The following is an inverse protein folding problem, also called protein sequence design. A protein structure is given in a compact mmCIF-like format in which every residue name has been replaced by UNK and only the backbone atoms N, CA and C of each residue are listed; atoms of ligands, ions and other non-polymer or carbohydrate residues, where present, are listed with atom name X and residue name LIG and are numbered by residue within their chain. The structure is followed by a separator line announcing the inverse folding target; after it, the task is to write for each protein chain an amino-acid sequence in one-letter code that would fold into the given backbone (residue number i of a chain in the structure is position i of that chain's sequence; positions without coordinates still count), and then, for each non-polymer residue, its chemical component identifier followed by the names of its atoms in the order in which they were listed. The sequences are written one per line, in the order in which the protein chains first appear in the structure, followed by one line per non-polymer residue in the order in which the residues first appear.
data_IF_380784131485
#
_entry.id   IF_380784131485
#
_cell.length_a   1.000
_cell.length_b   1.000
_cell.length_c   1.000
_cell.angle_alpha   90.00
_cell.angle_beta   90.00
_cell.angle_gamma   90.00
#
_symmetry.space_group_name_H-M   'P 1'
#
loop_
_entity.id
_entity.type
_entity.pdbx_description
1 polymer ?
#
# COMPACT_ATOMS: atom_id res chain seq x y z
N UNK A 1 -35.39 4.58 20.47
CA UNK A 1 -34.79 3.64 19.02
C UNK A 1 -33.46 4.34 18.92
N UNK A 2 -32.35 3.28 19.09
CA UNK A 2 -31.02 3.11 19.22
C UNK A 2 -30.39 3.45 17.71
N UNK A 3 -30.13 4.00 16.69
CA UNK A 3 -29.72 4.66 15.94
C UNK A 3 -28.16 3.52 15.08
N UNK A 4 -29.08 2.77 14.17
CA UNK A 4 -27.63 1.89 13.71
C UNK A 4 -26.99 2.80 13.10
N UNK A 5 -25.96 2.91 13.97
CA UNK A 5 -24.36 3.56 13.15
C UNK A 5 -24.21 2.54 11.86
N UNK A 6 -24.88 3.02 10.37
CA UNK A 6 -24.16 2.41 9.01
C UNK A 6 -23.24 2.75 8.98
N UNK A 7 -22.23 1.21 9.57
CA UNK A 7 -20.77 1.47 9.31
C UNK A 7 -20.70 1.20 8.13
N UNK A 8 -19.77 2.43 7.33
CA UNK A 8 -19.39 2.52 6.15
C UNK A 8 -18.37 1.50 5.87
N UNK A 9 -18.76 0.52 4.58
CA UNK A 9 -17.73 -0.42 4.21
C UNK A 9 -16.60 0.25 3.09
N UNK A 10 -15.65 0.06 4.31
CA UNK A 10 -14.43 0.66 3.88
C UNK A 10 -12.88 -0.45 3.90
N UNK A 11 -11.90 -0.06 2.89
CA UNK A 11 -10.53 -0.72 3.52
C UNK A 11 -10.15 -0.41 4.84
N UNK A 12 -9.51 -1.99 5.20
CA UNK A 12 -8.38 -1.68 6.60
C UNK A 12 -7.41 -1.34 5.82
N UNK A 13 -6.56 -0.52 6.26
CA UNK A 13 -5.37 -0.23 6.59
C UNK A 13 -4.32 -0.09 7.26
N UNK A 14 -3.44 -1.04 7.76
CA UNK A 14 -2.96 -1.99 8.74
C UNK A 14 -1.33 -1.61 8.75
N UNK A 15 -0.78 -0.62 10.01
CA UNK A 15 0.16 -0.37 10.19
C UNK A 15 1.05 -0.22 11.69
N UNK A 16 2.27 -1.10 11.98
CA UNK A 16 2.99 -0.23 13.10
C UNK A 16 3.11 0.64 13.22
N UNK A 17 3.09 1.73 12.57
CA UNK A 17 3.45 3.73 12.62
C UNK A 17 3.18 4.23 11.59
N UNK A 18 2.10 4.98 11.93
CA UNK A 18 1.81 6.29 10.66
C UNK A 18 3.12 7.21 9.75
N UNK A 19 4.02 7.02 10.36
CA UNK A 19 5.19 7.01 9.56
C UNK A 19 6.41 6.64 8.45
N UNK A 20 4.91 5.68 7.74
CA UNK A 20 5.70 4.80 6.77
C UNK A 20 5.55 5.39 5.88
N UNK A 21 6.87 5.40 5.16
CA UNK A 21 7.00 5.99 3.73
C UNK A 21 6.07 6.13 2.44
N UNK A 22 5.16 5.33 2.01
CA UNK A 22 4.45 4.71 1.06
C UNK A 22 2.94 4.88 1.81
N UNK A 23 2.91 5.01 2.75
CA UNK A 23 1.54 4.81 2.73
C UNK A 23 0.93 6.09 2.96
N UNK A 24 0.47 7.92 2.64
CA UNK A 24 0.54 8.59 1.78
C UNK A 24 0.15 7.83 0.68
N UNK A 25 0.60 7.17 -0.22
CA UNK A 25 0.89 6.86 -1.72
C UNK A 25 -0.09 5.99 -2.18
N UNK A 26 -0.81 5.40 -0.93
CA UNK A 26 -1.61 3.82 -0.91
C UNK A 26 -2.77 4.40 -0.52
N UNK A 27 -2.70 5.21 0.31
CA UNK A 27 -4.46 6.13 1.06
C UNK A 27 -5.14 7.17 -0.22
N UNK A 28 -3.69 7.92 -1.28
CA UNK A 28 -4.66 8.31 -2.24
C UNK A 28 -4.90 7.35 -3.35
N UNK A 29 -4.60 6.34 -3.58
CA UNK A 29 -4.58 5.46 -4.37
C UNK A 29 -6.06 4.69 -4.61
N UNK A 30 -6.07 4.87 -3.02
CA UNK A 30 -7.87 4.86 -2.37
C UNK A 30 -8.96 5.65 -2.73
N UNK A 31 -8.61 6.97 -1.92
CA UNK A 31 -9.70 8.08 -2.75
C UNK A 31 -9.84 8.44 -4.01
N UNK A 32 -8.54 8.41 -4.44
CA UNK A 32 -9.03 7.91 -6.40
C UNK A 32 -9.90 7.76 -7.18
N UNK A 33 -9.95 6.32 -6.08
CA UNK A 33 -11.27 5.35 -7.13
C UNK A 33 -12.39 5.57 -6.12
N UNK A 34 -12.61 6.56 -4.95
CA UNK A 34 -13.47 6.98 -4.06
C UNK A 34 -13.96 6.36 -3.10
N UNK A 35 -13.19 5.20 -2.67
CA UNK A 35 -13.64 4.12 -1.65
C UNK A 35 -12.98 4.89 -0.45
N UNK A 36 -13.81 4.67 1.21
CA UNK A 36 -13.45 4.75 2.08
C UNK A 36 -12.12 3.70 2.79
N UNK A 37 -11.43 4.23 3.75
CA UNK A 37 -10.48 3.28 4.15
C UNK A 37 -10.35 3.94 5.67
N UNK A 38 -10.01 3.42 6.46
CA UNK A 38 -9.94 3.04 7.88
C UNK A 38 -7.85 2.51 8.38
N UNK A 39 -7.78 3.63 9.00
CA UNK A 39 -6.27 3.48 9.70
C UNK A 39 -6.62 2.18 10.73
N UNK A 40 -5.57 1.33 11.09
CA UNK A 40 -5.67 0.01 12.12
C UNK A 40 -3.81 0.51 12.44
N UNK A 41 -3.79 0.35 13.41
CA UNK A 41 -2.77 1.09 14.13
C UNK A 41 -2.54 -0.74 14.94
N UNK A 42 -1.88 -1.90 14.12
CA UNK A 42 -1.75 -2.97 14.78
C UNK A 42 -0.54 -3.47 15.11
N UNK A 43 0.00 -4.53 15.76
CA UNK A 43 1.77 -4.30 16.00
C UNK A 43 1.24 -5.49 14.87
N UNK A 44 2.29 -5.82 14.42
CA UNK A 44 3.00 -7.47 13.71
C UNK A 44 4.55 -6.84 13.54
N UNK A 45 4.95 -7.95 13.41
CA UNK A 45 6.52 -8.71 13.14
C UNK A 45 6.47 -9.29 11.52
N UNK A 46 7.41 -8.80 10.88
CA UNK A 46 7.95 -9.53 9.20
C UNK A 46 7.44 -10.78 9.31
N UNK A 47 7.28 -11.70 10.25
CA UNK A 47 6.95 -12.97 10.38
C UNK A 47 5.58 -13.45 10.63
N UNK A 48 4.63 -12.08 11.34
CA UNK A 48 3.38 -11.75 11.62
C UNK A 48 2.29 -11.67 10.52
N UNK A 49 3.08 -10.42 9.87
CA UNK A 49 2.46 -9.09 9.10
C UNK A 49 1.07 -10.49 8.02
N UNK A 50 1.44 -11.31 7.60
CA UNK A 50 0.56 -11.92 6.55
C UNK A 50 -0.52 -12.22 7.49
N UNK A 51 -0.92 -12.99 8.23
CA UNK A 51 -1.89 -13.83 9.44
C UNK A 51 -2.40 -12.58 10.16
N UNK A 52 -1.72 -11.42 10.33
CA UNK A 52 -2.17 -10.19 10.76
C UNK A 52 -3.29 -9.83 9.51
N UNK A 53 -2.41 -9.22 8.63
CA UNK A 53 -3.57 -8.67 7.30
C UNK A 53 -4.75 -10.08 7.31
N UNK A 54 -4.30 -10.87 7.00
CA UNK A 54 -5.33 -11.82 6.81
C UNK A 54 -6.91 -12.02 7.26
N UNK A 55 -5.81 -12.06 8.96
CA UNK A 55 -7.32 -11.78 9.97
C UNK A 55 -7.93 -10.43 9.99
N UNK A 56 -7.34 -9.16 9.36
CA UNK A 56 -8.06 -7.91 9.73
C UNK A 56 -8.64 -7.80 7.93
N UNK A 57 -9.07 -8.66 6.93
CA UNK A 57 -9.57 -9.24 5.67
C UNK A 57 -10.51 -9.21 5.92
N UNK A 58 -10.46 -10.87 6.82
CA UNK A 58 -11.45 -11.37 7.47
C UNK A 58 -12.46 -10.73 8.11
N UNK A 59 -12.15 -9.70 8.85
CA UNK A 59 -13.04 -9.14 9.73
C UNK A 59 -13.56 -7.55 9.04
N UNK A 60 -12.89 -7.46 7.91
CA UNK A 60 -13.58 -6.19 7.05
C UNK A 60 -14.91 -6.46 6.37
N UNK A 61 -15.84 -5.59 6.42
CA UNK A 61 -17.20 -5.74 6.04
C UNK A 61 -16.86 -6.05 4.36
N UNK A 62 -15.56 -5.70 3.57
CA UNK A 62 -15.80 -5.88 2.32
C UNK A 62 -14.62 -6.78 1.77
N UNK A 63 -13.95 -7.41 2.63
CA UNK A 63 -13.00 -8.09 2.91
C UNK A 63 -11.85 -7.93 2.31
N UNK A 64 -11.27 -6.21 2.45
CA UNK A 64 -10.03 -6.19 2.06
C UNK A 64 -9.56 -5.70 2.91
N UNK A 65 -8.28 -5.99 3.37
CA UNK A 65 -7.21 -5.36 3.88
C UNK A 65 -5.38 -4.99 3.39
N UNK A 66 -5.08 -4.06 3.63
CA UNK A 66 -3.64 -3.94 3.34
C UNK A 66 -3.10 -3.65 4.39
N UNK A 67 -1.64 -4.44 4.70
CA UNK A 67 -0.58 -3.93 5.26
C UNK A 67 0.26 -3.17 4.90
N UNK A 68 1.08 -2.55 5.37
CA UNK A 68 2.85 -1.80 5.35
C UNK A 68 3.47 -2.01 6.81
N UNK A 69 4.66 -2.68 6.37
CA UNK A 69 5.59 -2.59 6.97
C UNK A 69 6.94 -2.51 6.33
N UNK A 70 8.04 -1.35 6.95
CA UNK A 70 9.48 -1.60 6.22
C UNK A 70 9.19 -1.44 5.05
N UNK A 71 8.72 -0.84 3.89
CA UNK A 71 8.35 -1.07 2.67
C UNK A 71 7.98 -1.86 2.23
N UNK A 72 7.51 -3.06 3.26
CA UNK A 72 6.62 -4.47 2.08
C UNK A 72 5.26 -3.99 2.39
N UNK A 73 4.23 -4.27 1.69
CA UNK A 73 3.35 -4.26 1.41
C UNK A 73 2.61 -5.32 1.09
N UNK A 74 1.23 -5.46 1.78
CA UNK A 74 0.25 -6.63 1.43
C UNK A 74 -0.88 -6.20 0.96
N UNK A 75 -1.57 -6.74 0.26
CA UNK A 75 -2.71 -7.02 -0.42
C UNK A 75 -3.92 -7.44 -0.23
N UNK A 76 -4.51 -7.94 0.83
CA UNK A 76 -5.52 -9.39 1.38
C UNK A 76 -6.63 -9.04 0.84
N UNK A 77 -7.18 -10.46 0.30
CA UNK A 77 -8.76 -10.25 -0.16
C UNK A 77 -9.02 -11.96 1.35
N UNK A 78 -10.03 -11.65 1.88
CA UNK A 78 -10.25 -12.50 2.88
C UNK A 78 -10.85 -14.23 2.08
N UNK A 79 -11.19 -14.52 0.66
CA UNK A 79 -11.50 -15.31 -0.23
C UNK A 79 -10.24 -16.16 -0.32
N UNK A 80 -9.30 -14.99 -0.62
CA UNK A 80 -7.80 -15.88 -0.44
C UNK A 80 -7.16 -16.56 0.32
N UNK A 81 -6.39 -17.32 0.61
CA UNK A 81 -5.69 -18.07 1.60
C UNK A 81 -4.27 -17.46 2.01
N UNK A 82 -4.55 -17.38 3.76
CA UNK A 82 -3.62 -16.51 4.37
C UNK A 82 -1.63 -16.54 3.48
N UNK A 83 -1.42 -17.63 2.86
CA UNK A 83 -0.09 -17.91 2.45
C UNK A 83 -0.33 -17.67 0.53
N UNK A 84 -1.52 -16.65 -0.05
CA UNK A 84 -1.21 -16.35 -1.01
C UNK A 84 -2.42 -15.15 -1.19
N UNK A 85 -1.47 -14.14 -0.49
CA UNK A 85 -2.36 -12.66 -0.67
C UNK A 85 -2.57 -12.59 -2.71
N UNK A 86 -3.28 -11.20 -2.32
CA UNK A 86 -3.11 -10.65 -4.12
C UNK A 86 -2.24 -10.06 -4.08
N UNK A 87 -1.52 -9.72 -3.16
CA UNK A 87 -0.08 -8.71 -3.81
C UNK A 87 0.65 -9.07 -2.23
N UNK A 88 2.10 -9.30 -2.65
CA UNK A 88 3.07 -9.00 -1.41
C UNK A 88 4.32 -9.29 -2.40
N UNK A 89 4.38 -7.54 -1.98
CA UNK A 89 5.73 -6.95 -2.59
C UNK A 89 6.63 -6.22 -1.82
N UNK A 90 7.66 -6.11 -1.70
CA UNK A 90 8.71 -4.73 -1.18
C UNK A 90 9.05 -3.54 -2.05
N UNK A 91 8.29 -2.70 -1.82
CA UNK A 91 8.71 -1.39 -2.53
C UNK A 91 10.11 -0.46 -2.00
N UNK A 92 10.73 0.10 -3.20
CA UNK A 92 11.78 1.02 -2.41
C UNK A 92 10.99 2.45 -2.61
N UNK A 93 11.55 3.50 -1.56
CA UNK A 93 11.01 4.88 -1.34
C UNK A 93 10.76 6.08 -2.81
N UNK A 94 11.54 5.38 -3.61
CA UNK A 94 11.44 6.32 -5.09
C UNK A 94 10.21 5.28 -5.89
N UNK A 95 9.30 4.80 -5.45
CA UNK A 95 8.30 3.27 -6.06
C UNK A 95 6.97 3.64 -6.07
N UNK A 96 6.83 5.47 -5.49
CA UNK A 96 5.84 6.17 -4.97
C UNK A 96 4.34 5.78 -6.09
N UNK A 97 4.83 5.42 -7.32
CA UNK A 97 3.64 5.35 -7.80
C UNK A 97 3.03 3.56 -8.24
N UNK A 98 3.95 2.62 -7.92
CA UNK A 98 3.42 1.41 -7.71
C UNK A 98 2.88 0.91 -6.48
N UNK A 99 3.27 2.37 -4.82
CA UNK A 99 2.36 2.18 -3.92
C UNK A 99 0.95 2.84 -4.04
N UNK A 100 0.77 3.54 -4.77
CA UNK A 100 0.00 4.38 -5.49
C UNK A 100 -1.49 3.29 -6.03
N UNK A 101 -0.64 2.66 -7.06
CA UNK A 101 -1.61 1.89 -7.60
C UNK A 101 -2.26 0.68 -6.94
N UNK A 102 -1.37 -0.09 -5.79
CA UNK A 102 -1.80 -0.96 -4.76
C UNK A 102 -2.69 -0.26 -4.20
N UNK A 103 -3.45 0.98 -3.44
CA UNK A 103 -4.04 1.84 -3.19
C UNK A 103 -5.07 1.65 -3.91
N UNK A 104 -5.35 2.21 -5.43
CA UNK A 104 -6.07 2.14 -6.65
C UNK A 104 -6.56 0.44 -7.09
N UNK A 105 -5.98 -0.63 -6.42
CA UNK A 105 -6.22 -1.70 -6.89
C UNK A 105 -7.49 -2.32 -5.68
N UNK A 106 -6.74 -2.05 -4.59
CA UNK A 106 -7.37 -2.11 -3.42
C UNK A 106 -8.91 -1.70 -3.56
N UNK A 107 -9.10 -0.54 -4.09
CA UNK A 107 -10.48 -0.17 -4.33
C UNK A 107 -10.75 -0.78 -5.44
N UNK A 108 -10.31 -0.97 -6.62
CA UNK A 108 -10.60 -1.72 -8.09
C UNK A 108 -11.59 -2.94 -7.71
N UNK A 109 -10.48 -3.59 -6.97
CA UNK A 109 -11.15 -5.01 -5.96
C UNK A 109 -12.64 -4.91 -5.89
N UNK A 110 -12.80 -3.70 -4.49
CA UNK A 110 -13.81 -3.78 -4.00
C UNK A 110 -15.27 -3.21 -5.13
N UNK A 111 -14.87 -2.21 -6.43
CA UNK A 111 -16.14 -2.07 -7.20
C UNK A 111 -15.64 -3.20 -8.63
N UNK A 112 -14.93 -4.33 -8.51
CA UNK A 112 -15.30 -5.38 -8.96
C UNK A 112 -14.83 -4.78 -10.79
N UNK A 113 -13.54 -4.32 -10.57
CA UNK A 113 -12.63 -3.41 -11.70
C UNK A 113 -12.05 -3.75 -12.01
N UNK A 114 -11.76 -4.21 -13.77
CA UNK A 114 -9.52 -4.43 -13.68
C UNK A 114 -8.95 -4.05 -13.26
N UNK A 115 -7.51 -4.70 -12.88
CA UNK A 115 -6.60 -3.90 -12.31
C UNK A 115 -5.80 -3.00 -13.06
N UNK A 116 -4.95 -1.74 -12.48
CA UNK A 116 -4.14 -0.90 -13.18
C UNK A 116 -2.98 -2.14 -13.20
N UNK A 117 -2.20 -1.83 -14.58
CA UNK A 117 -0.60 -2.44 -14.20
C UNK A 117 0.42 -1.72 -13.24
N UNK A 118 0.95 -2.89 -12.03
CA UNK A 118 1.42 -2.42 -11.34
C UNK A 118 3.33 -2.32 -11.64
N UNK A 119 3.39 -2.57 -12.84
CA UNK A 119 4.89 -2.46 -13.50
C UNK A 119 5.36 -1.12 -14.09
N UNK A 120 4.27 -0.19 -13.77
CA UNK A 120 4.34 1.26 -14.72
C UNK A 120 5.08 1.81 -13.87
N UNK A 121 6.85 1.95 -13.59
CA UNK A 121 8.01 2.65 -13.86
C UNK A 121 8.92 1.98 -14.22
N UNK A 122 9.66 2.16 -15.40
CA UNK A 122 11.08 2.09 -15.63
C UNK A 122 12.13 2.04 -14.60
N UNK A 123 12.63 0.94 -14.27
CA UNK A 123 13.26 1.26 -13.37
C UNK A 123 14.37 1.96 -13.56
N UNK A 124 14.47 1.45 -14.91
CA UNK A 124 16.34 1.97 -15.87
C UNK A 124 15.96 3.25 -16.02
N UNK A 125 14.80 4.14 -16.10
CA UNK A 125 14.76 5.81 -16.13
C UNK A 125 15.10 6.12 -14.61
N UNK A 126 14.60 5.50 -13.61
CA UNK A 126 14.48 6.29 -12.46
C UNK A 126 16.37 6.06 -11.92
N UNK A 127 16.64 4.93 -12.27
CA UNK A 127 18.39 5.05 -11.98
C UNK A 127 18.98 5.32 -13.05
N UNK A 128 18.49 5.68 -14.17
CA UNK A 128 19.41 6.94 -14.99
C UNK A 128 18.55 8.22 -15.06
N UNK A 129 17.94 8.68 -13.99
CA UNK A 129 17.71 9.97 -13.46
C UNK A 129 18.70 10.33 -12.38
N UNK A 130 18.62 9.23 -11.34
CA UNK A 130 19.40 9.02 -10.20
C UNK A 130 20.91 9.12 -10.36
N UNK A 131 21.30 8.18 -11.56
CA UNK A 131 23.00 8.35 -11.62
C UNK A 131 22.92 9.80 -12.57
N UNK A 132 22.45 10.23 -13.07
CA UNK A 132 22.37 11.89 -13.33
C UNK A 132 22.95 13.17 -12.86
N UNK A 133 21.22 12.53 -11.82
CA UNK A 133 21.39 13.92 -10.32
C UNK A 133 23.09 14.05 -9.61
N UNK A 134 23.21 12.57 -9.49
CA UNK A 134 24.00 12.39 -8.31
C UNK A 134 25.54 13.14 -9.00
N UNK A 135 25.74 12.68 -10.27
CA UNK A 135 26.98 13.14 -11.40
C UNK A 135 26.66 14.74 -11.10
N UNK A 136 25.48 15.43 -11.58
CA UNK A 136 25.79 16.82 -11.51
C UNK A 136 25.73 17.42 -10.32
N UNK A 137 25.76 17.00 -9.05
CA UNK A 137 25.94 17.20 -7.95
C UNK A 137 27.83 17.09 -7.53
N UNK A 138 27.92 16.14 -7.76
CA UNK A 138 29.36 15.95 -7.62
C UNK A 138 30.33 16.79 -8.46
N UNK A 139 29.75 17.51 -9.49
CA UNK A 139 30.34 18.43 -10.69
C UNK A 139 29.92 19.56 -9.83
N UNK A 140 29.38 20.25 -8.93
CA UNK A 140 28.95 21.21 -8.16
C UNK A 140 29.72 21.34 -7.06
N UNK A 141 29.91 20.42 -6.60
CA UNK A 141 30.95 20.29 -5.19
C UNK A 141 30.45 20.62 -3.54
N UNK A 142 28.88 19.55 -3.85
CA UNK A 142 27.72 19.92 -3.40
C UNK A 142 27.79 18.83 -2.61
N UNK A 143 28.44 18.31 -1.29
CA UNK A 143 29.01 17.33 -0.58
C UNK A 143 26.96 16.93 0.09
N UNK A 144 26.49 16.19 -0.08
CA UNK A 144 24.87 15.34 0.62
C UNK A 144 25.44 14.95 1.56
N UNK A 145 25.39 15.76 2.82
CA UNK A 145 25.95 14.51 4.00
C UNK A 145 24.63 13.58 4.65
#
# INVERSE_FOLDING_TARGET
MIGNSVEIPCIFVCLNNTKEPLLREILAGIEEEGIPYKLKNIEFSDETMQRCIHSEAQNSKIGIAIGIMNSRIILQYSKLKEENPLINLKLNLYEKEKARIVGCNAARLYKIMPFKDIELVDVDVIEKVRASVISALDKLNIKIS
#
